data_IF_274134576983
#
_entry.id   IF_274134576983
#
_cell.length_a   1.000
_cell.length_b   1.000
_cell.length_c   1.000
_cell.angle_alpha   90.00
_cell.angle_beta   90.00
_cell.angle_gamma   90.00
#
_symmetry.space_group_name_H-M   'P 1'
#
loop_
_entity.id
_entity.type
_entity.pdbx_description
1 polymer ?
#
# COMPACT_ATOMS: atom_id res chain seq x y z
N UNK A 1 -59.27 -10.06 46.60
CA UNK A 1 -58.30 -10.19 46.57
C UNK A 1 -57.45 -10.36 45.15
N UNK A 2 -57.44 -9.58 44.49
CA UNK A 2 -56.62 -9.13 43.00
C UNK A 2 -54.94 -9.54 43.06
N UNK A 3 -54.59 -10.27 42.43
CA UNK A 3 -53.40 -10.80 42.18
C UNK A 3 -52.97 -10.06 40.81
N UNK A 4 -51.66 -9.27 40.25
CA UNK A 4 -51.42 -8.65 39.72
C UNK A 4 -50.39 -9.02 38.83
N UNK A 5 -50.82 -9.93 37.85
CA UNK A 5 -49.78 -10.25 36.51
C UNK A 5 -48.27 -9.58 36.66
N UNK A 6 -47.49 -9.73 36.45
CA UNK A 6 -46.12 -8.78 35.97
C UNK A 6 -45.65 -9.63 34.48
N UNK A 7 -46.27 -9.22 33.36
CA UNK A 7 -45.44 -9.45 32.11
C UNK A 7 -44.21 -9.10 31.99
N UNK A 8 -43.00 -9.93 31.84
CA UNK A 8 -41.85 -9.87 32.40
C UNK A 8 -41.34 -10.00 30.52
N UNK A 9 -41.26 -8.93 29.61
CA UNK A 9 -40.96 -8.57 28.43
C UNK A 9 -39.27 -9.07 28.73
N UNK A 10 -39.01 -10.48 28.10
CA UNK A 10 -37.97 -10.96 27.28
C UNK A 10 -37.39 -10.23 26.20
N UNK A 11 -36.71 -9.42 26.65
CA UNK A 11 -35.82 -9.04 25.33
C UNK A 11 -34.84 -10.04 25.08
N UNK A 12 -35.12 -10.69 23.79
CA UNK A 12 -33.88 -11.65 22.81
C UNK A 12 -33.59 -10.59 22.44
N UNK A 13 -32.33 -10.82 22.83
CA UNK A 13 -31.03 -10.27 22.76
C UNK A 13 -30.57 -10.29 21.00
N UNK A 14 -30.86 -9.28 20.21
CA UNK A 14 -30.05 -9.50 19.20
C UNK A 14 -28.72 -9.53 19.40
N UNK A 15 -28.12 -10.55 19.37
CA UNK A 15 -27.12 -10.88 18.98
C UNK A 15 -26.91 -9.95 17.28
N UNK A 16 -26.66 -8.67 17.03
CA UNK A 16 -25.35 -8.36 16.08
C UNK A 16 -24.69 -9.15 16.12
N UNK A 17 -24.83 -10.04 14.98
CA UNK A 17 -23.50 -10.40 13.98
C UNK A 17 -23.01 -9.50 13.87
N UNK A 18 -21.80 -8.60 14.64
CA UNK A 18 -21.30 -7.74 13.90
C UNK A 18 -20.51 -8.39 12.57
N UNK A 19 -20.87 -7.72 11.32
CA UNK A 19 -20.33 -8.50 10.22
C UNK A 19 -19.08 -7.59 10.56
N UNK A 20 -18.23 -8.42 10.07
CA UNK A 20 -16.49 -8.09 10.39
C UNK A 20 -16.36 -6.63 9.37
N UNK A 21 -16.35 -4.81 10.27
CA UNK A 21 -16.29 -4.12 9.30
C UNK A 21 -15.31 -4.25 8.25
N UNK A 22 -15.69 -4.76 7.38
CA UNK A 22 -14.05 -4.62 6.78
C UNK A 22 -13.34 -3.15 6.17
N UNK A 23 -12.70 -2.75 6.96
CA UNK A 23 -12.03 -1.45 6.28
C UNK A 23 -10.56 -1.54 6.07
N UNK A 24 -10.21 -0.56 5.60
CA UNK A 24 -8.87 0.16 4.74
C UNK A 24 -8.02 -0.52 5.98
N UNK A 25 -7.93 -0.20 7.12
CA UNK A 25 -7.37 -0.10 8.06
C UNK A 25 -6.69 -2.23 8.79
N UNK A 26 -8.17 -2.91 8.30
CA UNK A 26 -7.84 -4.36 8.82
C UNK A 26 -7.06 -5.10 7.34
N UNK A 27 -7.41 -4.96 6.00
CA UNK A 27 -6.74 -4.68 4.91
C UNK A 27 -5.23 -4.63 5.39
N UNK A 28 -4.42 -3.62 5.47
CA UNK A 28 -3.19 -3.10 6.40
C UNK A 28 -2.65 -3.57 7.26
N UNK A 29 -3.46 -4.03 8.09
CA UNK A 29 -3.10 -4.59 9.44
C UNK A 29 -3.16 -6.38 8.90
N UNK A 30 -3.28 -6.82 8.00
CA UNK A 30 -3.52 -7.60 7.37
C UNK A 30 -1.96 -8.63 6.53
N UNK A 31 -1.71 -7.16 5.43
CA UNK A 31 -0.97 -7.09 4.62
C UNK A 31 0.54 -6.75 5.70
N UNK A 32 0.66 -5.78 7.03
CA UNK A 32 1.37 -6.11 7.94
C UNK A 32 1.78 -7.45 8.58
N UNK A 33 1.00 -8.30 8.61
CA UNK A 33 1.27 -9.69 9.11
C UNK A 33 1.82 -10.50 8.19
N UNK A 34 1.99 -9.89 6.95
CA UNK A 34 2.60 -10.82 5.44
C UNK A 34 1.26 -11.47 5.39
N UNK A 35 -0.38 -11.49 5.77
CA UNK A 35 -1.36 -12.59 5.46
C UNK A 35 -1.78 -11.70 4.26
N UNK A 36 -1.41 -11.66 2.97
CA UNK A 36 -1.51 -10.84 1.75
C UNK A 36 -2.56 -11.78 1.36
N UNK A 37 -3.32 -12.87 0.93
CA UNK A 37 -4.20 -13.68 0.56
C UNK A 37 -5.19 -12.72 1.28
N UNK A 38 -5.26 -12.86 3.09
CA UNK A 38 -6.34 -12.60 3.48
C UNK A 38 -6.75 -11.04 4.02
N UNK A 39 -5.44 -10.11 3.47
CA UNK A 39 -5.98 -8.44 3.54
C UNK A 39 -6.58 -8.68 1.89
N UNK A 40 -5.97 -9.40 0.56
CA UNK A 40 -6.83 -8.97 -0.17
C UNK A 40 -8.50 -9.21 -0.34
N UNK A 41 -8.92 -10.51 -0.13
CA UNK A 41 -9.89 -10.90 0.61
C UNK A 41 -10.73 -9.37 0.85
N UNK A 42 -9.95 -8.95 1.87
CA UNK A 42 -10.63 -7.95 2.71
C UNK A 42 -11.50 -6.68 2.16
N UNK A 43 -9.97 -6.16 1.42
CA UNK A 43 -9.85 -5.02 0.47
C UNK A 43 -10.81 -5.30 -0.32
N UNK A 44 -10.84 -6.08 -1.27
CA UNK A 44 -11.96 -6.52 -2.40
C UNK A 44 -13.77 -6.19 -1.85
N UNK A 45 -13.52 -7.09 -0.72
CA UNK A 45 -14.91 -7.02 0.06
C UNK A 45 -15.26 -5.67 0.68
N UNK A 46 -14.22 -4.73 1.19
CA UNK A 46 -14.53 -3.22 1.40
C UNK A 46 -14.56 -2.75 0.07
N UNK A 47 -14.07 -2.82 -0.90
CA UNK A 47 -14.35 -2.01 -2.28
C UNK A 47 -15.70 -2.44 -2.49
N UNK A 48 -16.47 -3.05 -2.79
CA UNK A 48 -17.79 -3.70 -2.93
C UNK A 48 -18.73 -3.16 -2.43
N UNK A 49 -18.79 -3.27 -0.82
CA UNK A 49 -19.61 -2.51 0.03
C UNK A 49 -19.54 -1.44 0.19
N UNK A 50 -18.76 -0.46 -0.43
CA UNK A 50 -18.11 1.04 -0.24
C UNK A 50 -18.23 1.88 -1.78
N UNK A 51 -19.32 1.73 -2.49
CA UNK A 51 -18.57 1.94 -4.09
C UNK A 51 -18.70 3.30 -4.50
N UNK A 52 -19.52 4.29 -3.08
CA UNK A 52 -19.04 6.10 -2.75
C UNK A 52 -17.87 6.19 -2.70
N UNK A 53 -17.07 5.37 -1.69
CA UNK A 53 -15.94 5.79 -1.26
C UNK A 53 -14.81 5.86 -2.51
N UNK A 54 -14.71 6.09 -3.14
CA UNK A 54 -13.67 6.54 -4.23
C UNK A 54 -12.22 6.74 -4.07
N UNK A 55 -12.08 7.56 -2.75
CA UNK A 55 -10.51 7.57 -2.50
C UNK A 55 -9.81 6.78 -1.45
N UNK A 56 -10.61 6.10 -0.63
CA UNK A 56 -10.47 4.72 -0.27
C UNK A 56 -10.35 3.57 -0.95
N UNK A 57 -11.12 3.39 -1.95
CA UNK A 57 -11.15 2.33 -2.95
C UNK A 57 -9.56 2.30 -3.94
N UNK A 58 -9.39 3.48 -4.18
CA UNK A 58 -8.17 3.39 -5.09
C UNK A 58 -6.69 3.47 -3.89
N UNK A 59 -6.52 3.49 -2.52
CA UNK A 59 -6.00 3.21 -1.38
C UNK A 59 -5.90 1.94 -1.54
N UNK A 60 -7.29 1.23 -1.41
CA UNK A 60 -7.20 -0.48 -1.27
C UNK A 60 -6.67 -1.13 -2.27
N UNK A 61 -6.94 -0.63 -3.69
CA UNK A 61 -6.39 -1.22 -4.92
C UNK A 61 -4.87 -1.10 -4.72
N UNK A 62 -4.55 0.18 -3.96
CA UNK A 62 -2.84 0.51 -4.19
C UNK A 62 -1.89 -0.89 -3.07
N UNK A 63 -2.65 -1.28 -2.06
CA UNK A 63 -2.57 -2.09 -1.67
C UNK A 63 -2.87 -3.47 -1.79
N UNK A 64 -3.53 -3.96 -2.83
CA UNK A 64 -4.29 -5.22 -3.44
C UNK A 64 -2.82 -5.05 -3.79
N UNK A 65 -2.93 -4.25 -4.56
CA UNK A 65 -1.11 -4.26 -5.82
C UNK A 65 0.39 -4.88 -4.75
N UNK A 66 0.33 -3.88 -3.78
CA UNK A 66 1.42 -4.47 -2.90
C UNK A 66 1.46 -6.30 -2.59
N UNK A 67 0.12 -6.71 -2.06
CA UNK A 67 -0.24 -7.64 -2.18
C UNK A 67 -0.30 -9.06 -2.82
N UNK A 68 -0.33 -8.55 -4.40
CA UNK A 68 -0.03 -9.56 -5.37
C UNK A 68 1.47 -9.09 -5.77
N UNK A 69 1.83 -8.13 -5.41
CA UNK A 69 3.38 -8.00 -5.67
C UNK A 69 4.71 -9.20 -4.89
N UNK A 70 3.85 -9.00 -3.39
CA UNK A 70 4.19 -9.97 -2.51
C UNK A 70 4.37 -11.45 -2.46
N UNK A 71 3.25 -11.59 -3.05
CA UNK A 71 2.87 -13.05 -3.74
C UNK A 71 3.25 -13.84 -5.10
N UNK A 72 3.95 -12.36 -5.59
CA UNK A 72 4.60 -13.24 -6.72
C UNK A 72 4.23 -12.84 -8.04
N UNK A 73 2.86 -12.28 -7.77
CA UNK A 73 1.92 -12.24 -9.43
C UNK A 73 1.92 -10.97 -9.28
N UNK A 74 2.80 -10.60 -10.42
CA UNK A 74 3.25 -8.83 -11.00
C UNK A 74 2.17 -8.88 -11.74
N UNK A 75 1.49 -9.81 -12.75
CA UNK A 75 0.39 -9.31 -13.71
C UNK A 75 -0.68 -8.07 -12.74
N UNK A 76 -1.20 -9.37 -11.80
CA UNK A 76 -2.09 -8.75 -10.60
C UNK A 76 -2.10 -7.47 -10.15
N UNK A 77 -0.79 -7.14 -9.67
CA UNK A 77 0.09 -6.24 -8.73
C UNK A 77 -0.30 -5.39 -10.09
N UNK A 78 0.51 -5.16 -11.08
CA UNK A 78 0.27 -4.32 -12.15
C UNK A 78 -1.34 -3.90 -12.67
N UNK A 79 -2.24 -5.02 -12.46
CA UNK A 79 -3.41 -4.26 -13.20
C UNK A 79 -4.47 -3.87 -11.87
N UNK A 80 -3.93 -4.01 -10.79
CA UNK A 80 -4.72 -3.39 -9.35
C UNK A 80 -4.52 -1.92 -9.10
N UNK A 81 -2.60 -1.79 -9.32
CA UNK A 81 -2.30 -0.63 -9.77
C UNK A 81 -2.86 0.62 -10.83
N UNK A 82 -3.12 0.12 -11.91
CA UNK A 82 -3.55 0.00 -12.91
C UNK A 82 -5.13 1.03 -12.32
N UNK A 83 -5.56 0.29 -12.06
CA UNK A 83 -7.01 0.70 -11.27
C UNK A 83 -7.05 1.67 -9.75
N UNK A 84 -6.36 1.30 -9.36
CA UNK A 84 -5.94 2.75 -8.37
C UNK A 84 -5.60 3.37 -9.17
N UNK A 85 -4.91 3.92 -10.08
CA UNK A 85 -4.47 5.16 -11.16
C UNK A 85 -5.35 5.81 -11.86
N UNK A 86 -6.77 4.87 -12.26
CA UNK A 86 -7.85 5.45 -12.96
C UNK A 86 -8.62 6.03 -11.83
N UNK A 87 -9.18 5.70 -10.93
CA UNK A 87 -9.70 6.10 -9.63
C UNK A 87 -8.96 7.61 -9.44
N UNK A 88 -7.90 7.54 -9.17
CA UNK A 88 -6.94 9.13 -8.66
C UNK A 88 -7.12 9.90 -10.19
N UNK A 89 -7.35 9.30 -10.94
CA UNK A 89 -7.20 10.56 -11.72
C UNK A 89 -8.71 10.91 -11.97
N UNK A 90 -10.14 10.31 -11.45
CA UNK A 90 -11.33 10.71 -11.79
C UNK A 90 -11.13 11.69 -10.59
N UNK A 91 -10.46 11.43 -9.51
CA UNK A 91 -10.52 12.52 -8.57
C UNK A 91 -9.90 13.41 -8.48
N UNK A 92 -9.01 13.75 -9.19
CA UNK A 92 -7.85 14.53 -10.06
C UNK A 92 -6.48 14.49 -8.99
N UNK A 93 -6.65 13.52 -8.04
CA UNK A 93 -5.53 13.41 -7.16
C UNK A 93 -3.90 13.81 -7.93
N UNK A 94 -2.89 14.12 -6.48
CA UNK A 94 -1.95 14.19 -7.23
C UNK A 94 -0.76 13.41 -6.09
N UNK A 95 -1.50 12.18 -5.35
CA UNK A 95 -0.68 11.89 -4.60
C UNK A 95 -0.46 10.20 -5.26
N UNK A 96 0.40 10.19 -6.49
CA UNK A 96 0.25 9.21 -7.44
C UNK A 96 1.83 8.70 -7.48
N UNK A 97 2.64 9.13 -6.68
CA UNK A 97 3.99 9.00 -6.08
C UNK A 97 4.15 7.40 -5.51
N UNK A 98 3.03 6.42 -5.00
CA UNK A 98 3.31 5.30 -4.57
C UNK A 98 3.01 4.36 -5.83
N UNK A 99 2.22 5.18 -6.66
CA UNK A 99 1.81 4.09 -7.73
C UNK A 99 3.20 3.98 -8.43
N UNK A 100 3.62 4.77 -8.94
CA UNK A 100 4.93 4.93 -9.91
C UNK A 100 6.05 4.03 -9.13
N UNK A 101 6.41 4.00 -7.54
CA UNK A 101 6.85 3.15 -7.01
C UNK A 101 6.49 1.60 -7.34
N UNK A 102 5.44 1.62 -7.49
CA UNK A 102 4.43 0.14 -7.27
C UNK A 102 5.60 -0.18 -8.95
N UNK A 103 5.19 0.34 -9.86
CA UNK A 103 5.59 0.00 -11.19
C UNK A 103 7.14 -0.21 -11.00
N UNK A 104 7.54 0.48 -10.62
CA UNK A 104 9.23 0.12 -10.39
C UNK A 104 9.66 -0.83 -9.49
N UNK A 105 9.00 -0.73 -8.54
CA UNK A 105 9.37 -1.97 -7.53
C UNK A 105 9.06 -3.77 -7.94
N UNK A 106 7.76 -3.65 -9.77
CA UNK A 106 7.23 -4.69 -9.73
C UNK A 106 8.33 -5.34 -11.07
N UNK A 107 8.38 -3.53 -12.07
CA UNK A 107 9.78 -4.07 -12.76
C UNK A 107 11.00 -4.51 -12.23
N UNK A 108 11.45 -4.01 -11.23
CA UNK A 108 12.58 -4.18 -10.96
C UNK A 108 12.90 -5.95 -10.11
N UNK A 109 12.23 -6.52 -9.42
CA UNK A 109 11.54 -8.04 -9.73
C UNK A 109 11.53 -8.93 -10.34
N UNK A 110 10.98 -8.33 -11.69
CA UNK A 110 10.68 -8.75 -13.00
C UNK A 110 12.12 -8.72 -13.73
N UNK A 111 13.62 -8.21 -13.07
CA UNK A 111 14.68 -8.19 -14.26
C UNK A 111 14.74 -7.12 -15.11
N UNK A 112 13.27 -5.96 -15.36
CA UNK A 112 13.14 -4.99 -16.67
C UNK A 112 13.72 -4.10 -15.94
N UNK A 113 15.16 -3.95 -15.60
CA UNK A 113 16.02 -2.38 -15.10
C UNK A 113 15.58 -1.45 -15.29
N UNK A 114 16.04 -1.07 -16.91
CA UNK A 114 15.70 0.14 -17.84
C UNK A 114 13.84 1.02 -17.56
N UNK A 115 13.23 -0.16 -16.98
CA UNK A 115 11.80 0.06 -17.37
C UNK A 115 11.28 0.55 -15.69
N UNK A 116 11.98 -0.20 -14.40
CA UNK A 116 12.19 0.35 -13.36
C UNK A 116 12.38 1.75 -12.93
N UNK A 117 14.02 1.73 -13.89
CA UNK A 117 14.50 3.14 -13.34
C UNK A 117 13.48 4.64 -13.70
N UNK A 118 12.66 3.97 -15.38
CA UNK A 118 12.01 5.11 -15.83
C UNK A 118 10.68 5.51 -14.50
N UNK A 119 9.92 4.20 -13.99
CA UNK A 119 9.01 4.59 -13.77
C UNK A 119 9.33 5.41 -12.11
N UNK A 120 10.72 4.94 -11.50
CA UNK A 120 11.37 5.51 -10.27
C UNK A 120 11.41 6.81 -10.19
N UNK A 121 12.57 7.32 -11.72
CA UNK A 121 12.41 8.77 -11.80
C UNK A 121 11.34 9.05 -12.02
N UNK A 122 10.48 8.76 -12.51
CA UNK A 122 8.83 9.42 -12.87
C UNK A 122 8.30 9.65 -11.72
N UNK A 123 8.54 8.60 -10.55
CA UNK A 123 7.98 9.18 -9.12
C UNK A 123 9.29 10.57 -8.24
N UNK A 124 9.93 10.57 -8.46
CA UNK A 124 11.05 11.54 -8.16
C UNK A 124 10.74 12.92 -8.33
N UNK A 125 10.18 12.64 -9.33
CA UNK A 125 9.81 14.14 -10.17
C UNK A 125 8.79 14.73 -9.47
N UNK A 126 7.37 13.83 -8.83
CA UNK A 126 6.67 14.20 -8.57
C UNK A 126 6.67 14.78 -7.16
N UNK A 127 5.42 15.57 -6.48
CA UNK A 127 5.78 16.35 -5.39
C UNK A 127 5.85 15.02 -4.30
N UNK A 128 6.43 15.24 -3.42
CA UNK A 128 6.86 13.87 -2.15
C UNK A 128 6.59 14.86 -1.17
N UNK A 129 5.96 13.88 -0.01
CA UNK A 129 5.43 14.66 1.34
C UNK A 129 6.49 13.84 2.32
N UNK A 130 6.33 12.65 2.29
CA UNK A 130 7.04 11.46 3.38
C UNK A 130 8.58 11.19 2.65
N UNK A 131 9.35 12.12 3.66
CA UNK A 131 10.54 11.63 3.88
C UNK A 131 11.20 10.82 3.03
N UNK A 132 10.90 9.37 4.28
CA UNK A 132 10.88 8.16 3.84
C UNK A 132 10.68 7.72 2.62
N UNK A 133 9.44 8.01 1.90
CA UNK A 133 9.37 7.27 0.70
C UNK A 133 10.36 8.13 -0.10
N UNK A 134 11.38 9.00 -0.18
CA UNK A 134 12.61 9.11 -0.85
C UNK A 134 13.52 8.25 -0.72
N UNK A 135 13.58 7.90 0.21
CA UNK A 135 14.88 6.31 0.97
C UNK A 135 14.27 5.00 -0.02
N UNK A 136 12.82 5.02 0.16
CA UNK A 136 12.35 3.78 -0.71
C UNK A 136 13.12 3.75 -2.42
N UNK A 137 12.29 5.01 -2.41
CA UNK A 137 12.48 5.24 -4.75
C UNK A 137 14.22 5.07 -4.19
N UNK A 138 14.74 6.10 -3.85
CA UNK A 138 17.05 5.53 -3.79
C UNK A 138 16.97 4.31 -3.81
N UNK A 139 16.67 3.98 -2.87
CA UNK A 139 17.17 2.36 -2.38
C UNK A 139 16.61 0.93 -3.49
N UNK A 140 15.70 1.50 -4.92
CA UNK A 140 14.58 0.90 -6.06
C UNK A 140 15.91 1.40 -6.85
N UNK A 141 15.86 2.69 -7.16
CA UNK A 141 16.83 3.00 -8.29
C UNK A 141 18.39 2.61 -7.83
N UNK A 142 18.94 2.36 -6.42
CA UNK A 142 19.94 1.76 -6.76
C UNK A 142 20.28 0.35 -6.87
N UNK A 143 19.06 -0.88 -6.91
CA UNK A 143 18.69 -2.03 -6.99
C UNK A 143 18.86 -1.94 -8.76
N UNK A 144 18.21 -1.22 -9.18
CA UNK A 144 18.00 -0.92 -10.60
C UNK A 144 19.50 -0.81 -11.61
N UNK A 145 20.14 0.05 -10.76
CA UNK A 145 21.63 0.49 -11.49
C UNK A 145 22.33 -0.73 -11.18
N UNK A 146 22.25 -1.44 -10.02
CA UNK A 146 23.26 -2.73 -9.61
C UNK A 146 22.84 -3.54 -10.83
N UNK A 147 21.52 -3.67 -11.13
CA UNK A 147 20.78 -5.08 -12.06
C UNK A 147 21.89 -4.91 -13.41
N UNK A 148 21.81 -3.41 -13.70
CA UNK A 148 22.58 -3.21 -14.98
C UNK A 148 24.13 -3.39 -15.15
N UNK A 149 24.26 -3.45 -14.22
CA UNK A 149 25.97 -3.34 -14.13
C UNK A 149 26.15 -2.07 -13.74
N UNK A 150 26.05 -0.95 -13.21
CA UNK A 150 26.15 0.30 -13.33
C UNK A 150 26.34 0.58 -11.41
N UNK A 151 27.49 0.38 -11.08
CA UNK A 151 27.77 -0.15 -9.84
C UNK A 151 27.81 1.55 -8.68
N UNK A 152 28.70 2.58 -9.99
CA UNK A 152 28.84 3.52 -9.78
C UNK A 152 27.54 4.52 -8.73
N UNK A 153 26.95 4.57 -10.20
CA UNK A 153 25.15 4.80 -10.19
C UNK A 153 24.30 4.24 -8.77
N UNK A 154 24.26 3.13 -8.38
CA UNK A 154 23.66 2.14 -7.73
C UNK A 154 24.28 2.83 -5.93
N UNK A 155 25.74 2.65 -6.13
CA UNK A 155 26.20 2.99 -4.72
C UNK A 155 26.00 4.75 -4.24
N UNK A 156 26.33 5.44 -4.83
CA UNK A 156 25.74 7.11 -5.40
C UNK A 156 23.92 6.69 -4.43
N UNK A 157 23.11 6.31 -5.15
CA UNK A 157 21.65 5.99 -4.88
C UNK A 157 21.77 5.09 -3.54
N UNK A 158 22.59 4.60 -3.19
CA UNK A 158 21.93 3.87 -1.44
C UNK A 158 22.56 4.53 -0.49
N UNK A 159 23.65 5.43 -0.82
CA UNK A 159 24.35 6.52 0.29
C UNK A 159 23.32 7.58 0.43
N UNK A 160 22.47 8.26 -0.66
CA UNK A 160 21.50 9.15 -0.45
C UNK A 160 20.16 8.30 0.24
N UNK A 161 19.74 7.20 -0.02
CA UNK A 161 18.94 6.07 0.46
C UNK A 161 18.71 6.44 2.09
N UNK A 162 20.46 6.19 2.72
CA UNK A 162 21.07 5.96 3.84
C UNK A 162 21.07 7.57 4.50
N UNK A 163 21.69 8.51 3.54
CA UNK A 163 21.37 9.84 4.28
C UNK A 163 20.22 10.49 4.57
N UNK A 164 18.71 9.94 3.66
CA UNK A 164 17.58 10.23 4.18
C UNK A 164 16.90 9.89 5.38
N UNK A 165 17.79 8.75 5.58
CA UNK A 165 17.01 7.92 6.88
C UNK A 165 17.78 8.30 7.80
N UNK A 166 18.85 8.30 7.93
CA UNK A 166 19.52 9.13 9.17
C UNK A 166 19.45 10.61 9.05
N UNK A 167 18.64 11.37 8.47
CA UNK A 167 17.78 12.45 8.56
C UNK A 167 16.92 12.10 9.87
N UNK A 168 15.55 11.28 9.34
CA UNK A 168 14.43 11.23 10.02
C UNK A 168 14.81 10.25 11.23
N UNK A 169 15.54 9.64 11.36
CA UNK A 169 16.00 7.94 12.18
C UNK A 169 17.45 8.61 12.60
N UNK A 170 17.54 9.78 13.79
CA UNK A 170 18.85 9.70 13.76
C UNK A 170 19.22 8.55 14.75
N UNK A 171 20.83 8.16 14.34
CA UNK A 171 20.94 6.90 15.92
C UNK A 171 21.19 7.77 16.77
N UNK A 172 20.27 7.50 17.64
CA UNK A 172 21.04 7.49 19.13
C UNK A 172 22.31 6.46 19.79
N UNK A 173 23.04 6.89 19.43
CA UNK A 173 24.70 6.03 19.83
C UNK A 173 24.89 6.99 20.91
N UNK A 174 24.56 6.45 22.18
CA UNK A 174 25.45 6.52 23.17
C UNK A 174 27.06 5.94 23.23
N UNK A 175 28.07 6.75 23.08
CA UNK A 175 29.52 6.60 23.10
C UNK A 175 29.79 5.44 24.06
#
# INVERSE_FOLDING_TARGET
>A
MRARLFIFWLFYGGMLTAQPEFTLKSGEQLSHLNQYGQSTEQLEAFIKENPSRLYDQSEALLLISYNHMQLGDYANALATNDASLRIKAQLQADDLVKNYVRYGAVHLLRGNYSLALSYLMRAKDLPIEDIPLYAVIDGHLAAAYRGLGQFAEAAAYYRQSIETLLIEYPEDHPE
#
